data_IF_503404984112
#
_entry.id   IF_503404984112
#
_cell.length_a   1.000
_cell.length_b   1.000
_cell.length_c   1.000
_cell.angle_alpha   90.00
_cell.angle_beta   90.00
_cell.angle_gamma   90.00
#
_symmetry.space_group_name_H-M   'P 1'
#
loop_
_entity.id
_entity.type
_entity.pdbx_description
1 polymer ?
#
# COMPACT_ATOMS: atom_id res chain seq x y z
N UNK A 1 -27.70 -5.20 -3.51
CA UNK A 1 -26.79 -6.29 -3.37
C UNK A 1 -26.18 -6.83 -4.48
N UNK A 2 -24.85 -7.22 -4.10
CA UNK A 2 -23.76 -7.16 -5.00
C UNK A 2 -24.48 -8.25 -5.98
N UNK A 3 -23.52 -8.77 -7.15
CA UNK A 3 -23.82 -10.06 -8.08
C UNK A 3 -23.19 -11.00 -7.70
N UNK A 4 -23.55 -12.03 -7.18
CA UNK A 4 -23.16 -13.39 -6.82
C UNK A 4 -23.30 -14.60 -8.00
N UNK A 5 -22.25 -15.37 -8.19
CA UNK A 5 -21.97 -16.00 -9.17
C UNK A 5 -21.63 -17.69 -8.26
N UNK A 6 -22.07 -18.77 -8.75
CA UNK A 6 -21.44 -20.05 -8.39
C UNK A 6 -20.05 -20.45 -8.88
N UNK A 7 -19.34 -21.04 -7.79
CA UNK A 7 -17.90 -21.19 -9.05
C UNK A 7 -17.81 -21.98 -10.29
N UNK A 8 -18.73 -22.97 -10.13
CA UNK A 8 -19.24 -23.43 -11.45
C UNK A 8 -19.58 -23.10 -12.74
N UNK A 9 -20.57 -22.19 -12.66
CA UNK A 9 -20.73 -20.91 -12.94
C UNK A 9 -20.05 -20.34 -13.79
N UNK A 10 -19.01 -19.30 -12.71
CA UNK A 10 -18.16 -18.58 -12.94
C UNK A 10 -17.04 -18.82 -13.41
N UNK A 11 -16.65 -20.13 -13.54
CA UNK A 11 -15.81 -20.41 -14.34
C UNK A 11 -15.72 -20.85 -15.69
N UNK A 12 -17.34 -20.87 -16.18
CA UNK A 12 -17.47 -21.33 -17.76
C UNK A 12 -17.66 -19.92 -18.00
N UNK A 13 -18.24 -18.90 -17.05
CA UNK A 13 -18.36 -17.03 -17.53
C UNK A 13 -17.29 -16.67 -16.97
N UNK A 14 -16.02 -16.62 -17.06
CA UNK A 14 -14.97 -15.86 -16.54
C UNK A 14 -14.78 -15.01 -17.12
N UNK A 15 -14.77 -15.04 -18.43
CA UNK A 15 -14.11 -13.44 -18.99
C UNK A 15 -15.26 -12.68 -18.99
N UNK A 16 -16.64 -12.91 -18.64
CA UNK A 16 -17.61 -11.57 -18.76
C UNK A 16 -17.89 -11.30 -17.60
N UNK A 17 -17.85 -11.93 -16.09
CA UNK A 17 -17.56 -11.54 -14.75
C UNK A 17 -15.92 -10.77 -14.47
N UNK A 18 -14.90 -10.88 -15.28
CA UNK A 18 -13.78 -10.26 -14.94
C UNK A 18 -14.02 -9.22 -16.10
N UNK A 19 -14.67 -8.44 -16.83
CA UNK A 19 -14.50 -7.01 -17.95
C UNK A 19 -15.95 -6.92 -17.13
N UNK A 20 -16.72 -7.32 -16.46
CA UNK A 20 -17.71 -6.74 -15.41
C UNK A 20 -16.93 -6.09 -14.21
N UNK A 21 -16.07 -7.13 -13.47
CA UNK A 21 -15.67 -6.12 -12.68
C UNK A 21 -14.45 -5.60 -12.86
N UNK A 22 -13.46 -4.98 -14.31
CA UNK A 22 -12.67 -4.16 -14.55
C UNK A 22 -13.36 -3.65 -15.11
N UNK A 23 -14.04 -3.16 -16.28
CA UNK A 23 -14.66 -2.29 -17.22
C UNK A 23 -15.94 -1.36 -16.55
N UNK A 24 -16.54 -2.38 -15.57
CA UNK A 24 -17.93 -1.54 -15.23
C UNK A 24 -17.81 -1.45 -13.50
N UNK A 25 -16.41 -1.48 -13.31
CA UNK A 25 -16.10 -1.54 -11.56
C UNK A 25 -17.18 -2.03 -10.99
N UNK A 26 -18.08 -3.01 -10.84
CA UNK A 26 -18.83 -3.58 -10.23
C UNK A 26 -18.42 -4.74 -9.43
N UNK A 27 -17.92 -5.20 -7.92
CA UNK A 27 -17.55 -5.98 -7.53
C UNK A 27 -18.51 -7.49 -7.83
N UNK A 28 -17.82 -8.73 -8.01
CA UNK A 28 -18.94 -9.66 -8.38
C UNK A 28 -17.99 -11.01 -7.07
N UNK A 29 -19.18 -11.48 -6.55
CA UNK A 29 -19.35 -12.12 -5.30
C UNK A 29 -19.05 -14.19 -6.06
N UNK A 30 -17.93 -14.22 -5.50
CA UNK A 30 -17.76 -15.84 -6.29
C UNK A 30 -18.41 -17.00 -5.11
N UNK A 31 -19.59 -17.95 -5.16
CA UNK A 31 -19.28 -18.53 -4.06
C UNK A 31 -19.18 -19.98 -4.60
N UNK A 32 -18.56 -20.75 -3.51
CA UNK A 32 -18.22 -22.21 -3.51
C UNK A 32 -18.80 -23.02 -2.45
N UNK A 33 -19.70 -23.20 -2.63
CA UNK A 33 -20.61 -23.88 -1.30
C UNK A 33 -21.11 -23.26 -0.12
N UNK A 34 -21.09 -23.33 0.77
CA UNK A 34 -22.09 -22.51 2.05
C UNK A 34 -21.04 -21.67 2.57
N UNK A 35 -19.77 -21.92 2.23
CA UNK A 35 -18.60 -20.85 3.61
C UNK A 35 -17.69 -20.21 2.65
N UNK A 36 -17.38 -20.72 1.69
CA UNK A 36 -16.76 -19.82 0.66
C UNK A 36 -17.41 -19.19 -0.57
N UNK A 37 -16.34 -18.04 0.11
CA UNK A 37 -16.66 -16.73 -0.80
C UNK A 37 -15.78 -15.99 -1.55
N UNK A 38 -15.17 -16.05 -2.64
CA UNK A 38 -14.25 -14.84 -2.94
C UNK A 38 -14.83 -13.42 -3.68
N UNK A 39 -14.10 -12.65 -3.72
CA UNK A 39 -14.44 -11.20 -4.12
C UNK A 39 -13.42 -11.11 -5.71
N UNK A 40 -14.11 -10.82 -6.79
CA UNK A 40 -13.56 -10.34 -8.26
C UNK A 40 -13.91 -8.78 -8.35
N UNK A 41 -12.42 -7.85 -7.76
CA UNK A 41 -12.64 -6.62 -8.18
C UNK A 41 -11.62 -5.74 -9.15
N UNK A 42 -11.78 -5.16 -9.54
CA UNK A 42 -11.27 -4.43 -10.38
C UNK A 42 -9.80 -3.37 -9.50
N UNK A 43 -8.74 -3.44 -9.85
CA UNK A 43 -7.44 -2.78 -9.55
C UNK A 43 -7.89 -1.31 -9.31
N UNK A 44 -8.72 -0.48 -9.88
CA UNK A 44 -9.09 0.45 -9.57
C UNK A 44 -10.15 1.01 -8.97
N UNK A 45 -10.93 -0.24 -9.00
CA UNK A 45 -11.94 -0.07 -7.61
C UNK A 45 -11.47 -0.23 -6.19
N UNK A 46 -10.68 -1.15 -5.99
CA UNK A 46 -9.63 -1.31 -5.01
C UNK A 46 -8.87 -0.26 -4.74
N UNK A 47 -8.38 0.22 -5.55
CA UNK A 47 -7.49 2.04 -5.33
C UNK A 47 -8.05 2.71 -4.70
N UNK A 48 -9.33 2.77 -5.13
CA UNK A 48 -10.71 4.05 -4.76
C UNK A 48 -10.85 3.79 -3.32
N UNK A 49 -10.97 2.35 -2.47
CA UNK A 49 -11.08 1.79 -1.75
C UNK A 49 -10.07 2.16 -0.21
N UNK A 50 -9.01 2.00 -1.11
CA UNK A 50 -7.85 2.02 -0.68
C UNK A 50 -6.99 3.43 -0.68
N UNK A 51 -7.62 4.34 -1.00
CA UNK A 51 -7.49 6.17 -1.10
C UNK A 51 -7.24 6.61 0.63
N UNK A 52 -7.94 6.43 0.96
CA UNK A 52 -7.96 6.82 2.49
C UNK A 52 -6.49 6.49 3.77
N UNK A 53 -6.08 5.56 2.92
CA UNK A 53 -5.09 5.19 3.65
C UNK A 53 -3.73 5.59 3.21
N UNK A 54 -3.67 7.06 3.28
CA UNK A 54 -2.77 8.09 3.39
C UNK A 54 -1.18 7.62 3.74
N UNK A 55 -0.11 7.80 3.04
CA UNK A 55 1.43 8.00 3.19
C UNK A 55 1.77 9.48 3.87
N UNK A 56 2.78 9.14 5.02
CA UNK A 56 2.85 10.67 5.88
C UNK A 56 4.86 9.87 5.58
N UNK A 57 5.53 10.69 5.34
CA UNK A 57 6.92 11.00 4.83
C UNK A 57 7.49 11.84 5.74
N UNK A 58 8.21 12.18 7.46
CA UNK A 58 9.06 12.90 7.87
C UNK A 58 10.15 12.47 7.10
N UNK A 59 11.09 14.44 6.91
CA UNK A 59 12.04 14.67 6.39
C UNK A 59 12.79 15.38 7.64
N UNK A 60 13.96 14.41 8.15
CA UNK A 60 14.98 14.84 9.43
C UNK A 60 15.99 14.95 9.11
N UNK A 61 16.53 15.98 8.91
CA UNK A 61 18.26 16.71 8.65
C UNK A 61 18.85 16.06 9.68
N UNK A 62 20.38 15.83 9.57
CA UNK A 62 20.68 15.23 10.32
C UNK A 62 21.78 15.81 10.42
N UNK A 63 22.62 15.91 12.01
CA UNK A 63 23.66 16.69 12.38
C UNK A 63 24.80 17.02 11.18
N UNK A 64 25.27 16.04 10.56
CA UNK A 64 25.98 15.64 9.61
C UNK A 64 26.29 16.40 7.75
N UNK A 65 24.89 16.96 7.79
CA UNK A 65 24.28 17.20 6.71
C UNK A 65 23.84 16.13 5.39
N UNK A 66 23.09 14.78 6.08
CA UNK A 66 22.44 13.90 5.48
C UNK A 66 20.86 13.88 6.32
N UNK A 67 20.49 13.04 5.54
CA UNK A 67 19.17 13.42 5.27
C UNK A 67 18.37 11.46 6.18
N UNK A 68 17.47 11.56 7.41
CA UNK A 68 16.86 10.54 6.83
C UNK A 68 15.40 10.73 6.88
N UNK A 69 14.45 10.29 6.26
CA UNK A 69 13.27 10.26 5.36
C UNK A 69 12.66 8.94 6.34
N UNK A 70 11.47 9.15 7.13
CA UNK A 70 10.74 8.09 7.94
C UNK A 70 9.28 7.90 7.53
N UNK A 71 8.75 6.62 6.63
CA UNK A 71 7.16 6.39 6.68
C UNK A 71 6.70 6.02 7.77
N UNK A 72 6.09 6.68 8.23
CA UNK A 72 5.29 6.67 9.84
C UNK A 72 4.41 5.14 9.28
N UNK A 73 3.49 5.31 8.56
CA UNK A 73 2.45 3.68 8.40
C UNK A 73 3.55 2.44 8.89
N UNK A 74 3.99 2.75 8.12
CA UNK A 74 4.67 0.98 7.87
C UNK A 74 5.99 1.15 8.90
N UNK A 75 6.81 1.93 9.66
CA UNK A 75 7.74 2.37 10.48
C UNK A 75 8.90 1.74 9.58
N UNK A 76 8.86 2.56 8.77
CA UNK A 76 9.97 2.27 7.71
C UNK A 76 10.82 3.40 7.03
N UNK A 77 12.73 3.36 7.33
CA UNK A 77 13.05 4.74 7.17
C UNK A 77 14.22 4.13 5.85
N UNK A 78 14.65 5.22 5.36
CA UNK A 78 15.70 5.59 4.88
C UNK A 78 16.64 6.66 4.76
N UNK A 79 17.86 6.28 4.84
CA UNK A 79 18.89 7.15 5.38
C UNK A 79 19.57 8.02 3.64
N UNK A 80 20.16 8.99 3.48
CA UNK A 80 21.53 9.44 2.57
C UNK A 80 22.10 10.52 2.77
N UNK A 81 23.24 10.76 2.21
CA UNK A 81 24.30 12.02 1.75
C UNK A 81 23.11 13.30 1.40
N UNK A 82 22.48 12.83 0.34
CA UNK A 82 21.37 13.85 0.08
C UNK A 82 19.82 13.62 0.05
N UNK A 83 18.69 14.09 -0.21
CA UNK A 83 17.26 14.34 -0.14
C UNK A 83 17.17 12.63 -1.14
N UNK A 84 17.76 12.77 -2.64
CA UNK A 84 17.52 12.15 -3.41
C UNK A 84 17.92 10.66 -2.77
N UNK A 85 19.05 10.43 -2.26
CA UNK A 85 19.54 9.32 -1.94
C UNK A 85 19.25 8.36 -0.74
N UNK A 86 18.47 9.82 0.29
CA UNK A 86 17.35 9.43 1.25
C UNK A 86 16.14 8.22 0.42
N UNK A 87 15.76 9.48 -0.71
CA UNK A 87 14.40 8.62 -1.41
C UNK A 87 14.99 7.76 -1.40
N UNK A 88 15.69 7.18 -2.26
CA UNK A 88 15.99 5.91 -3.18
C UNK A 88 16.30 5.10 -2.20
N UNK A 89 16.75 5.41 -1.15
CA UNK A 89 16.76 4.28 0.31
C UNK A 89 15.87 3.86 0.84
N UNK A 90 14.93 4.95 0.67
CA UNK A 90 13.25 4.79 1.27
C UNK A 90 12.29 3.68 0.39
N UNK A 91 12.36 3.87 -0.64
CA UNK A 91 11.86 3.20 -1.58
C UNK A 91 12.23 1.57 -1.72
N UNK A 92 14.04 1.35 -1.76
CA UNK A 92 14.24 0.03 -1.76
C UNK A 92 13.71 -0.68 0.12
N UNK A 93 13.95 0.07 1.07
CA UNK A 93 13.08 -0.22 2.23
C UNK A 93 12.00 -0.63 2.02
N UNK A 94 10.76 0.38 1.32
CA UNK A 94 9.51 0.41 1.60
C UNK A 94 8.96 -1.39 0.68
N UNK A 95 9.76 -1.47 -0.22
CA UNK A 95 9.87 -2.10 -1.49
C UNK A 95 10.53 -3.87 -0.75
N UNK A 96 10.76 -3.59 0.01
CA UNK A 96 11.47 -5.08 0.74
C UNK A 96 10.65 -5.24 1.64
N UNK A 97 10.05 -4.39 2.61
CA UNK A 97 8.96 -4.52 3.76
C UNK A 97 7.81 -5.12 3.08
N UNK A 98 7.19 -4.37 2.08
CA UNK A 98 5.90 -5.37 1.14
C UNK A 98 6.46 -6.90 0.83
N UNK A 99 7.48 -6.98 -0.22
CA UNK A 99 7.56 -8.45 -0.09
C UNK A 99 7.63 -8.90 0.95
N UNK A 100 8.34 -8.86 2.14
CA UNK A 100 9.03 -9.59 3.30
C UNK A 100 7.43 -9.73 4.22
N UNK A 101 6.51 -8.77 3.96
CA UNK A 101 5.25 -8.60 4.77
C UNK A 101 4.56 -10.05 3.94
N UNK A 102 4.06 -9.85 2.41
CA UNK A 102 3.25 -11.22 1.62
C UNK A 102 3.95 -12.36 1.93
N UNK A 103 5.52 -12.47 2.04
CA UNK A 103 6.25 -13.79 2.43
C UNK A 103 5.78 -14.77 3.54
N UNK A 104 5.72 -13.76 4.54
CA UNK A 104 5.31 -13.74 6.21
C UNK A 104 3.81 -13.98 6.44
N UNK A 105 3.09 -13.52 5.34
CA UNK A 105 1.72 -12.85 5.38
C UNK A 105 1.26 -13.80 6.67
N UNK A 106 1.16 -15.29 6.21
CA UNK A 106 0.48 -16.55 7.01
C UNK A 106 1.13 -16.26 8.89
N UNK A 107 2.32 -15.57 8.93
CA UNK A 107 2.16 -15.34 10.60
C UNK A 107 1.32 -13.48 10.59
N UNK A 108 1.84 -12.73 9.96
CA UNK A 108 1.33 -11.94 10.45
C UNK A 108 0.01 -11.53 10.16
N UNK A 109 -0.45 -11.84 9.98
CA UNK A 109 -2.13 -12.03 9.68
C UNK A 109 -2.93 -12.09 10.89
N UNK A 110 -2.29 -12.75 12.48
CA UNK A 110 -2.12 -13.14 13.56
C UNK A 110 -1.80 -11.99 14.77
N UNK A 111 -0.83 -11.02 14.02
CA UNK A 111 -0.32 -9.81 15.08
C UNK A 111 -1.07 -8.64 14.72
N UNK A 112 -1.71 -7.65 15.76
CA UNK A 112 -2.78 -6.80 16.13
C UNK A 112 -1.84 -5.54 14.78
N UNK A 113 -1.11 -5.82 15.35
CA UNK A 113 0.32 -4.00 14.81
C UNK A 113 0.43 -4.42 13.27
N UNK A 114 0.32 -5.57 12.80
CA UNK A 114 0.87 -5.97 11.29
C UNK A 114 -0.57 -5.65 10.68
N UNK A 115 -1.76 -6.78 11.21
CA UNK A 115 -2.83 -6.61 10.62
C UNK A 115 -3.30 -5.17 10.21
N UNK A 116 -3.23 -4.30 11.48
CA UNK A 116 -3.50 -2.62 10.86
C UNK A 116 -2.90 -1.89 9.73
N UNK A 117 -1.13 -2.22 9.58
CA UNK A 117 -0.56 -2.50 8.31
C UNK A 117 -0.99 -2.91 6.64
N UNK A 118 -2.21 -3.58 6.79
CA UNK A 118 -2.26 -4.45 5.83
C UNK A 118 -2.99 -3.78 4.77
N UNK A 119 -3.75 -2.47 5.05
CA UNK A 119 -4.30 -1.65 3.77
C UNK A 119 -3.30 -1.18 3.65
N UNK A 120 -2.11 -0.79 3.80
CA UNK A 120 -1.29 0.45 3.56
C UNK A 120 -0.31 -0.55 2.52
N UNK A 121 0.05 -1.73 2.96
CA UNK A 121 0.93 -3.00 2.10
C UNK A 121 -0.04 -3.32 0.82
N UNK A 122 -1.08 -3.56 1.05
CA UNK A 122 -1.68 -4.04 -0.45
C UNK A 122 -2.16 -2.68 -1.27
N UNK A 123 -2.18 -1.37 -0.59
CA UNK A 123 -2.13 0.03 -1.19
C UNK A 123 -1.15 -0.41 -2.23
N UNK A 124 0.39 0.03 -1.19
CA UNK A 124 1.53 -0.57 -2.42
C UNK A 124 1.94 -1.13 -3.22
N UNK A 125 1.42 -2.56 -3.21
CA UNK A 125 1.10 -4.04 -3.54
C UNK A 125 0.86 -3.78 -5.09
N UNK A 126 -0.30 -2.72 -5.09
CA UNK A 126 -1.31 -2.41 -6.84
C UNK A 126 -0.36 -0.88 -7.36
N UNK A 127 0.76 -0.47 -6.81
CA UNK A 127 1.75 0.31 -7.49
C UNK A 127 2.22 -0.55 -8.66
N UNK A 128 2.00 0.12 -10.08
CA UNK A 128 2.55 -0.34 -11.42
C UNK A 128 4.00 -0.19 -11.65
N UNK A 129 4.37 0.79 -10.97
CA UNK A 129 5.46 1.78 -11.59
C UNK A 129 6.54 2.68 -10.30
N UNK A 130 7.73 2.69 -10.30
CA UNK A 130 8.40 3.58 -9.26
C UNK A 130 8.04 4.85 -9.20
N UNK A 131 7.61 5.38 -10.19
CA UNK A 131 6.50 6.95 -10.61
C UNK A 131 5.48 7.01 -9.70
N UNK A 132 4.76 5.98 -9.77
CA UNK A 132 3.84 5.95 -8.80
C UNK A 132 3.85 5.32 -7.60
N UNK A 133 5.20 4.88 -7.08
CA UNK A 133 5.47 4.40 -6.01
C UNK A 133 5.68 5.76 -4.67
N UNK A 134 6.46 6.79 -5.74
CA UNK A 134 7.17 7.92 -5.10
C UNK A 134 5.68 9.12 -5.40
N UNK A 135 5.31 8.75 -6.17
CA UNK A 135 3.85 9.92 -5.38
C UNK A 135 2.81 9.41 -4.69
N UNK A 136 2.73 8.15 -4.72
CA UNK A 136 1.98 7.76 -3.18
C UNK A 136 2.51 7.94 -1.75
N UNK A 137 3.95 8.04 -1.92
CA UNK A 137 4.67 7.98 -0.63
C UNK A 137 5.08 9.61 -0.19
N UNK A 138 5.24 10.10 -1.65
CA UNK A 138 5.55 11.18 -1.05
C UNK A 138 4.13 13.17 -1.98
N UNK A 139 3.67 12.13 -2.47
CA UNK A 139 2.30 13.36 -3.10
C UNK A 139 1.39 13.81 -2.42
N UNK A 140 1.36 12.97 -1.09
CA UNK A 140 -0.02 13.28 -0.47
C UNK A 140 0.25 14.64 0.27
N UNK A 141 1.48 15.47 1.11
CA UNK A 141 1.44 16.68 1.54
C UNK A 141 3.31 16.60 0.94
N UNK A 142 3.21 18.17 0.83
CA UNK A 142 4.86 18.61 1.08
C UNK A 142 6.02 18.47 2.19
N UNK A 143 6.60 17.87 2.50
CA UNK A 143 7.51 17.33 3.34
C UNK A 143 7.07 18.14 4.35
N UNK A 144 6.69 18.23 5.49
CA UNK A 144 6.48 19.06 6.66
C UNK A 144 8.29 19.04 7.16
N UNK A 145 8.66 20.14 7.02
CA UNK A 145 10.03 20.60 7.66
C UNK A 145 9.65 20.96 9.23
N UNK A 146 10.06 19.77 10.09
CA UNK A 146 10.27 20.04 10.68
C UNK A 146 11.96 21.21 11.32
N UNK A 147 11.37 22.33 11.48
CA UNK A 147 12.72 22.97 12.21
C UNK A 147 12.29 22.87 13.70
N UNK A 148 13.45 21.81 14.12
CA UNK A 148 13.75 22.20 15.59
C UNK A 148 14.06 23.41 15.94
N UNK A 149 13.04 24.20 17.04
CA UNK A 149 13.44 25.56 17.79
C UNK A 149 14.64 25.12 18.42
N UNK A 150 15.60 26.34 18.54
CA UNK A 150 16.44 26.37 19.28
C UNK A 150 16.03 26.12 20.75
N UNK A 151 16.48 25.51 21.44
CA UNK A 151 16.38 25.52 22.99
C UNK A 151 17.25 26.49 23.19
N UNK A 152 16.83 27.24 24.03
CA UNK A 152 17.48 28.62 24.66
C UNK A 152 17.86 28.12 25.95
N UNK A 153 19.41 28.17 26.27
CA UNK A 153 19.99 28.05 27.23
C UNK A 153 19.62 29.17 28.09
#
# INVERSE_FOLDING_TARGET
MLHSEKFTDARSKFSLLFDEAVQSELPVIIERGRREHGLLLGRDALLRVLSPFSFHTDVIPEDEGSFTLWQRELNVGGMGATLNAARDTLVSSVCGYVRDYWQQFGFYRHLPDMVAKEPYVLRLSLVDSDQQLLDVLFGGAAPATHSREPVAV
#
